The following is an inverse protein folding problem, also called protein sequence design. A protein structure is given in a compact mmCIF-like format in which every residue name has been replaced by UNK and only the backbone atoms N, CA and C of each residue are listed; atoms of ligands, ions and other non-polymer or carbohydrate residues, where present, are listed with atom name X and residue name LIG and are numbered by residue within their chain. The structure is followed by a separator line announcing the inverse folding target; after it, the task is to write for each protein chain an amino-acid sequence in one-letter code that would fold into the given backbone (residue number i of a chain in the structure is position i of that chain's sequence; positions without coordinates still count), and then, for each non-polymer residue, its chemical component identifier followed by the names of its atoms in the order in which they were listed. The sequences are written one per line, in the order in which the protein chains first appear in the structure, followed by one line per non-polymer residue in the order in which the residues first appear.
data_IF_359709574865
#
_entry.id   IF_359709574865
#
_cell.length_a   1.000
_cell.length_b   1.000
_cell.length_c   1.000
_cell.angle_alpha   90.00
_cell.angle_beta   90.00
_cell.angle_gamma   90.00
#
_symmetry.space_group_name_H-M   'P 1'
#
loop_
_entity.id
_entity.type
_entity.pdbx_description
1 polymer ?
#
# COMPACT_ATOMS: atom_id res chain seq x y z
N UNK A 1 -12.47 -3.92 54.47
CA UNK A 1 -11.71 -4.69 53.58
C UNK A 1 -11.95 -4.56 52.09
N UNK A 2 -13.02 -4.35 51.61
CA UNK A 2 -13.42 -3.99 50.35
C UNK A 2 -12.62 -3.00 49.21
N UNK A 3 -12.68 -1.94 49.72
CA UNK A 3 -11.51 -0.75 49.11
C UNK A 3 -10.33 -0.96 48.42
N UNK A 4 -9.43 -2.10 48.51
CA UNK A 4 -8.04 -2.68 48.80
C UNK A 4 -8.19 -3.32 47.50
N UNK A 5 -9.25 -4.76 47.40
CA UNK A 5 -9.22 -5.54 46.70
C UNK A 5 -9.86 -4.91 44.93
N UNK A 6 -10.68 -3.26 45.10
CA UNK A 6 -10.70 -2.82 43.56
C UNK A 6 -9.86 -2.58 43.04
N UNK A 7 -8.83 -1.91 44.28
CA UNK A 7 -7.62 -1.05 43.74
C UNK A 7 -6.67 -2.12 42.82
N UNK A 8 -6.76 -3.25 43.19
CA UNK A 8 -5.85 -4.50 43.38
C UNK A 8 -6.25 -5.24 41.24
N UNK A 9 -7.42 -4.79 41.73
CA UNK A 9 -8.36 -5.95 40.25
C UNK A 9 -8.46 -4.49 38.86
N UNK A 10 -8.30 -3.38 39.52
CA UNK A 10 -7.99 -2.01 38.37
C UNK A 10 -6.30 -1.93 37.91
N UNK A 11 -5.45 -2.26 38.48
CA UNK A 11 -4.05 -2.46 38.54
C UNK A 11 -3.70 -3.76 37.58
N UNK A 12 -4.61 -4.54 38.04
CA UNK A 12 -4.25 -5.88 36.83
C UNK A 12 -4.98 -5.69 35.61
N UNK A 13 -5.89 -5.05 35.50
CA UNK A 13 -6.37 -4.89 34.33
C UNK A 13 -5.62 -3.58 33.17
N UNK A 14 -5.15 -3.21 33.96
CA UNK A 14 -4.55 -2.00 33.29
C UNK A 14 -2.83 -2.25 32.45
N UNK A 15 -2.81 -3.56 33.66
CA UNK A 15 -1.51 -4.43 33.53
C UNK A 15 -1.65 -5.17 32.29
N UNK A 16 -2.75 -5.68 32.24
CA UNK A 16 -2.90 -6.95 31.22
C UNK A 16 -3.32 -6.44 29.56
N UNK A 17 -3.70 -5.12 30.20
CA UNK A 17 -4.33 -4.11 28.88
C UNK A 17 -2.92 -3.83 28.27
N UNK A 18 -2.02 -3.12 29.10
CA UNK A 18 -0.82 -2.40 28.65
C UNK A 18 -0.19 -3.55 27.78
N UNK A 19 -0.10 -5.03 28.55
CA UNK A 19 0.63 -5.92 27.97
C UNK A 19 0.32 -6.70 26.50
N UNK A 20 -1.21 -6.49 26.54
CA UNK A 20 -1.92 -6.64 25.19
C UNK A 20 -1.65 -5.78 24.29
N UNK A 21 -1.55 -4.64 24.22
CA UNK A 21 -1.26 -3.38 23.88
C UNK A 21 0.20 -3.30 22.86
N UNK A 22 1.50 -3.98 23.56
CA UNK A 22 2.86 -3.98 22.95
C UNK A 22 2.52 -5.53 22.67
N UNK A 23 2.58 -6.57 22.79
CA UNK A 23 2.01 -7.54 22.27
C UNK A 23 1.35 -7.74 20.47
N UNK A 24 0.23 -6.72 20.53
CA UNK A 24 -0.07 -6.22 19.80
C UNK A 24 0.40 -5.65 18.85
N UNK A 25 1.29 -4.42 19.06
CA UNK A 25 1.58 -3.73 18.32
C UNK A 25 3.40 -4.60 17.97
N UNK A 26 3.81 -5.60 18.72
CA UNK A 26 5.36 -6.05 18.00
C UNK A 26 4.73 -7.14 16.85
N UNK A 27 3.66 -7.44 16.86
CA UNK A 27 3.18 -8.36 16.21
C UNK A 27 2.95 -7.39 14.78
N UNK A 28 2.09 -6.49 14.79
CA UNK A 28 1.78 -5.39 13.85
C UNK A 28 2.91 -4.91 13.12
N UNK A 29 4.53 -4.80 13.98
CA UNK A 29 5.68 -4.11 13.38
C UNK A 29 6.12 -5.73 12.39
N UNK A 30 6.51 -6.53 13.18
CA UNK A 30 6.83 -7.82 12.37
C UNK A 30 6.32 -7.69 11.00
N UNK A 31 4.58 -7.84 11.14
CA UNK A 31 3.96 -7.65 9.69
C UNK A 31 4.58 -6.51 8.54
N UNK A 32 4.63 -5.50 9.35
CA UNK A 32 4.78 -4.23 8.33
C UNK A 32 6.32 -4.71 7.75
N UNK A 33 7.48 -5.19 8.88
CA UNK A 33 8.92 -5.15 8.24
C UNK A 33 8.80 -6.31 6.77
N UNK A 34 7.75 -7.26 7.53
CA UNK A 34 7.90 -8.64 7.06
C UNK A 34 7.28 -7.76 5.01
N UNK A 35 6.11 -7.53 5.01
CA UNK A 35 6.05 -6.71 4.38
C UNK A 35 6.66 -5.86 3.22
N UNK A 36 7.30 -5.01 3.59
CA UNK A 36 8.76 -4.09 3.55
C UNK A 36 9.31 -4.76 2.66
N UNK A 37 9.68 -6.02 3.23
CA UNK A 37 11.40 -6.87 3.13
C UNK A 37 10.81 -6.99 1.85
N UNK A 38 9.57 -7.96 1.60
CA UNK A 38 9.15 -8.87 0.46
C UNK A 38 8.89 -7.78 -0.88
N UNK A 39 8.42 -6.36 -0.35
CA UNK A 39 8.27 -5.26 -1.68
C UNK A 39 9.77 -4.62 -2.04
N UNK A 40 10.85 -4.83 -1.41
CA UNK A 40 11.62 -4.51 -1.45
C UNK A 40 12.66 -5.66 -2.53
N UNK A 41 12.42 -7.24 -2.18
CA UNK A 41 12.67 -8.13 -2.80
C UNK A 41 12.28 -8.19 -4.22
N UNK A 42 10.71 -8.02 -4.23
CA UNK A 42 10.10 -7.92 -5.53
C UNK A 42 10.17 -6.81 -6.17
N UNK A 43 11.30 -5.45 -5.90
CA UNK A 43 11.60 -4.48 -6.77
C UNK A 43 12.47 -5.04 -7.31
N UNK A 44 13.54 -5.74 -6.87
CA UNK A 44 15.12 -6.36 -6.53
C UNK A 44 14.95 -7.43 -8.15
N UNK A 45 13.88 -7.96 -7.79
CA UNK A 45 13.76 -9.17 -9.00
C UNK A 45 13.53 -8.49 -10.50
N UNK A 46 12.09 -7.20 -10.23
CA UNK A 46 11.90 -6.45 -11.53
C UNK A 46 13.16 -5.97 -12.16
N UNK A 47 13.87 -5.33 -11.06
CA UNK A 47 15.12 -4.61 -11.64
C UNK A 47 16.03 -5.43 -12.37
N UNK A 48 16.49 -6.67 -11.75
CA UNK A 48 17.20 -7.85 -12.17
C UNK A 48 17.04 -8.10 -13.79
N UNK A 49 15.71 -8.25 -14.06
CA UNK A 49 14.78 -8.85 -15.04
C UNK A 49 15.04 -7.41 -16.15
N UNK A 50 15.18 -6.13 -15.73
CA UNK A 50 15.10 -5.01 -16.38
C UNK A 50 16.58 -4.95 -16.94
N UNK A 51 17.66 -5.16 -15.97
CA UNK A 51 19.17 -4.76 -16.38
C UNK A 51 19.44 -5.74 -17.43
N UNK A 52 18.99 -6.87 -17.25
CA UNK A 52 19.36 -8.04 -17.92
C UNK A 52 19.03 -8.06 -19.59
N UNK A 53 18.41 -7.66 -19.76
CA UNK A 53 17.97 -6.88 -21.05
C UNK A 53 17.41 -8.28 -21.74
N UNK A 54 16.18 -8.95 -21.15
CA UNK A 54 15.23 -10.51 -21.37
C UNK A 54 13.83 -9.58 -21.36
N UNK A 55 13.62 -8.17 -20.95
CA UNK A 55 11.87 -7.84 -21.28
C UNK A 55 11.72 -7.42 -22.18
N UNK A 56 10.17 -8.08 -22.76
CA UNK A 56 10.13 -7.64 -24.47
C UNK A 56 9.97 -5.92 -24.83
N UNK A 57 10.70 -5.36 -23.97
CA UNK A 57 11.21 -3.56 -24.48
C UNK A 57 12.27 -3.99 -25.23
N UNK A 58 13.46 -4.68 -24.59
CA UNK A 58 14.93 -5.02 -25.29
C UNK A 58 14.23 -5.49 -26.63
N UNK A 59 13.42 -6.38 -27.09
CA UNK A 59 13.24 -7.37 -28.27
C UNK A 59 13.06 -6.16 -29.46
N UNK A 60 11.94 -5.05 -28.66
CA UNK A 60 11.56 -3.96 -29.47
C UNK A 60 12.42 -2.62 -29.82
N UNK A 61 14.03 -2.39 -29.06
CA UNK A 61 14.53 -1.29 -29.03
C UNK A 61 14.10 -0.32 -28.04
N UNK A 62 13.49 -0.76 -27.02
CA UNK A 62 13.18 0.45 -26.21
C UNK A 62 14.44 0.47 -25.52
N UNK A 63 14.95 1.52 -25.32
CA UNK A 63 16.13 2.02 -24.44
C UNK A 63 16.01 1.18 -22.69
N UNK A 64 16.66 0.78 -22.33
CA UNK A 64 16.38 0.28 -20.73
C UNK A 64 16.21 1.14 -19.66
N UNK A 65 16.85 2.28 -19.78
CA UNK A 65 16.44 3.25 -19.55
C UNK A 65 15.21 4.07 -19.33
N UNK A 66 14.66 3.72 -20.62
CA UNK A 66 13.14 4.16 -20.43
C UNK A 66 12.29 3.25 -19.58
N UNK A 67 12.72 1.76 -19.60
CA UNK A 67 12.10 0.97 -18.95
C UNK A 67 12.15 1.25 -17.54
N UNK A 68 13.50 1.40 -16.82
CA UNK A 68 13.44 2.06 -15.70
C UNK A 68 12.40 3.29 -14.56
N UNK A 69 12.54 4.31 -15.93
CA UNK A 69 11.48 5.85 -15.31
C UNK A 69 10.17 5.28 -15.09
N UNK A 70 9.80 4.17 -16.11
CA UNK A 70 8.40 3.64 -16.62
C UNK A 70 7.99 3.01 -15.81
N UNK A 71 8.55 2.15 -15.25
CA UNK A 71 8.37 0.89 -13.76
C UNK A 71 8.41 1.94 -12.59
N UNK A 72 9.70 2.61 -12.40
CA UNK A 72 9.28 3.55 -11.30
C UNK A 72 7.94 4.31 -11.28
N UNK A 73 7.47 5.31 -12.27
CA UNK A 73 6.46 5.81 -12.46
C UNK A 73 5.06 4.68 -12.86
N UNK A 74 5.06 3.59 -13.02
CA UNK A 74 3.93 2.59 -12.64
C UNK A 74 4.21 2.09 -11.32
N UNK A 75 5.00 2.13 -10.69
CA UNK A 75 4.76 1.45 -9.02
C UNK A 75 4.61 2.86 -8.12
N UNK A 76 5.12 3.99 -8.22
CA UNK A 76 4.51 5.03 -7.64
C UNK A 76 3.37 5.37 -7.94
N UNK A 77 3.09 5.10 -9.20
CA UNK A 77 1.19 5.47 -9.59
C UNK A 77 0.41 4.37 -8.60
N UNK A 78 0.68 3.20 -9.02
CA UNK A 78 -0.05 1.85 -8.27
C UNK A 78 -0.10 2.06 -6.80
N UNK A 79 0.83 2.71 -5.82
CA UNK A 79 1.09 2.85 -4.86
C UNK A 79 0.41 3.87 -4.50
N UNK A 80 0.27 5.11 -4.83
CA UNK A 80 -0.94 6.50 -5.02
C UNK A 80 -2.68 5.61 -4.96
N UNK A 81 -2.86 5.42 -5.71
CA UNK A 81 -4.22 4.03 -6.48
C UNK A 81 -4.85 3.59 -4.61
N UNK A 82 -3.59 2.48 -4.68
CA UNK A 82 -3.88 1.66 -3.65
C UNK A 82 -4.13 2.39 -1.84
N UNK A 83 -2.66 3.00 -1.70
CA UNK A 83 -2.60 4.05 -0.65
C UNK A 83 -4.01 4.86 -0.28
N UNK A 84 -4.13 5.55 -1.21
CA UNK A 84 -5.56 6.47 -1.30
C UNK A 84 -6.74 5.99 -0.91
N UNK A 85 -7.28 4.43 -1.01
CA UNK A 85 -8.29 3.97 -0.57
C UNK A 85 -8.01 3.51 0.45
N UNK A 86 -7.03 3.06 1.04
CA UNK A 86 -6.69 3.02 2.49
C UNK A 86 -6.90 4.13 3.54
N UNK A 87 -6.27 5.38 3.07
CA UNK A 87 -6.42 6.65 3.92
C UNK A 87 -8.07 7.02 3.69
N UNK A 88 -8.83 6.62 2.48
CA UNK A 88 -9.96 7.20 2.17
C UNK A 88 -11.23 6.63 3.11
N UNK A 89 -10.78 5.50 3.04
CA UNK A 89 -11.87 4.62 3.78
C UNK A 89 -11.64 4.50 5.67
N UNK A 90 -10.23 5.03 5.79
CA UNK A 90 -10.08 5.22 7.05
C UNK A 90 -10.36 6.46 7.74
N UNK A 91 -10.53 7.02 6.96
CA UNK A 91 -11.15 8.52 7.12
C UNK A 91 -12.74 8.69 6.93
N UNK A 92 -13.45 7.82 7.08
CA UNK A 92 -14.86 7.58 7.01
C UNK A 92 -15.62 7.70 8.10
N UNK A 93 -15.06 6.82 9.67
CA UNK A 93 -15.32 7.14 10.76
C UNK A 93 -15.27 8.30 11.61
N UNK A 94 -14.19 9.74 11.18
CA UNK A 94 -14.07 9.98 11.07
C UNK A 94 -14.93 11.99 10.95
N UNK A 95 -15.23 12.23 12.16
CA UNK A 95 -16.14 13.14 12.49
C UNK A 95 -15.64 14.72 11.45
N UNK A 96 -15.65 14.83 10.40
CA UNK A 96 -15.44 15.78 9.26
C UNK A 96 -15.62 17.54 9.74
N UNK A 97 -16.43 17.37 10.80
CA UNK A 97 -15.90 18.55 11.31
C UNK A 97 -15.00 19.14 11.99
N UNK A 98 -14.44 18.31 13.04
CA UNK A 98 -13.14 18.70 13.12
C UNK A 98 -11.86 19.02 12.51
N UNK A 99 -12.00 18.87 11.48
CA UNK A 99 -10.99 19.34 10.74
C UNK A 99 -10.79 19.88 9.45
N UNK A 100 -11.92 21.03 9.58
CA UNK A 100 -12.04 21.94 8.94
C UNK A 100 -11.26 23.06 8.49
N UNK A 101 -10.73 23.00 10.27
CA UNK A 101 -9.70 24.56 9.96
C UNK A 101 -8.22 23.79 9.65
N UNK A 102 -7.98 22.44 9.72
CA UNK A 102 -6.67 22.65 9.50
C UNK A 102 -6.04 22.10 8.48
N UNK A 103 -6.95 21.29 7.90
CA UNK A 103 -6.25 20.51 6.05
C UNK A 103 -7.66 20.44 4.67
N UNK A 104 -7.62 22.07 4.84
CA UNK A 104 -8.88 22.58 3.45
C UNK A 104 -8.73 21.41 1.99
N UNK A 105 -7.59 20.81 1.70
CA UNK A 105 -7.93 20.47 0.42
C UNK A 105 -7.95 19.25 0.89
N UNK A 106 -7.59 17.85 2.51
CA UNK A 106 -8.22 16.62 2.16
C UNK A 106 -9.85 16.93 2.68
N UNK A 107 -10.32 17.81 3.52
CA UNK A 107 -11.97 18.27 3.46
C UNK A 107 -12.71 18.30 2.45
N UNK A 108 -11.92 19.18 1.36
CA UNK A 108 -12.77 19.25 -0.26
C UNK A 108 -12.58 17.46 -0.73
N UNK A 109 -11.39 17.28 -0.54
CA UNK A 109 -11.63 15.59 -1.25
C UNK A 109 -12.64 14.98 -0.99
N UNK A 110 -12.79 14.37 0.86
CA UNK A 110 -13.39 13.57 1.68
C UNK A 110 -15.00 14.15 1.24
N UNK A 111 -15.21 15.52 1.01
CA UNK A 111 -16.77 16.00 0.92
C UNK A 111 -17.15 15.84 -0.66
N UNK A 112 -16.04 15.60 -1.66
CA UNK A 112 -16.60 15.43 -3.04
C UNK A 112 -16.70 14.00 -2.72
N UNK A 113 -15.86 12.81 -2.44
CA UNK A 113 -15.82 11.95 -2.26
C UNK A 113 -17.47 11.32 -1.51
N UNK A 114 -17.49 11.86 -0.68
CA UNK A 114 -18.97 10.99 -0.07
C UNK A 114 -20.18 12.14 -0.36
N UNK A 115 -19.91 12.53 -1.86
CA UNK A 115 -21.29 13.12 -2.57
C UNK A 115 -21.98 12.19 -2.82
N UNK A 116 -23.07 11.56 -2.47
CA UNK A 116 -24.17 10.49 -3.53
C UNK A 116 -23.01 9.37 -3.68
N UNK A 117 -23.51 8.33 -4.67
CA UNK A 117 -23.14 7.43 -5.04
C UNK A 117 -21.37 7.30 -5.88
N UNK A 118 -20.98 8.71 -5.94
CA UNK A 118 -19.56 8.66 -6.27
C UNK A 118 -18.59 8.30 -5.76
N UNK A 119 -18.91 7.80 -4.41
CA UNK A 119 -17.70 6.92 -3.72
C UNK A 119 -17.69 5.24 -4.41
N UNK A 120 -18.87 4.92 -4.29
CA UNK A 120 -19.07 3.15 -5.09
C UNK A 120 -18.48 3.20 -6.39
N UNK A 121 -18.95 4.48 -7.46
CA UNK A 121 -18.33 4.07 -8.77
C UNK A 121 -16.91 4.75 -8.49
N UNK A 122 -16.06 5.45 -7.89
CA UNK A 122 -14.97 5.75 -7.24
C UNK A 122 -13.95 4.77 -7.44
N UNK A 123 -14.92 3.53 -6.44
CA UNK A 123 -13.98 2.46 -5.75
C UNK A 123 -14.11 1.40 -7.00
N UNK A 124 -14.67 1.37 -7.60
CA UNK A 124 -15.00 0.44 -8.84
C UNK A 124 -14.22 0.78 -10.06
N UNK A 125 -14.19 2.06 -10.05
CA UNK A 125 -13.02 2.86 -11.16
C UNK A 125 -11.65 2.39 -10.72
N UNK A 126 -11.35 2.53 -9.59
CA UNK A 126 -10.14 2.23 -9.46
C UNK A 126 -9.45 1.21 -9.47
N UNK A 127 -10.58 0.30 -9.20
CA UNK A 127 -10.17 -1.95 -9.03
C UNK A 127 -9.77 -2.13 -10.80
N UNK A 128 -10.50 -1.45 -11.40
CA UNK A 128 -9.60 -1.37 -12.85
C UNK A 128 -8.72 -1.14 -13.22
N UNK A 129 -8.50 0.58 -12.70
CA UNK A 129 -6.78 0.96 -13.22
C UNK A 129 -5.52 0.37 -12.53
N UNK A 130 -6.26 -0.11 -11.15
CA UNK A 130 -5.33 -1.17 -10.48
C UNK A 130 -4.96 -2.31 -11.37
N UNK A 131 -5.49 -3.16 -12.05
CA UNK A 131 -5.43 -4.22 -12.79
C UNK A 131 -4.82 -4.20 -14.01
N UNK A 132 -5.55 -2.82 -14.77
CA UNK A 132 -4.43 -2.30 -15.66
C UNK A 132 -3.75 -1.95 -15.77
N UNK A 133 -3.43 -1.17 -14.66
CA UNK A 133 -1.27 -1.30 -14.12
C UNK A 133 -0.83 -2.37 -13.93
N UNK A 134 -1.40 -3.38 -13.43
CA UNK A 134 -0.45 -4.60 -13.20
C UNK A 134 -0.37 -5.25 -14.08
N UNK A 135 -1.87 -5.37 -15.20
CA UNK A 135 -1.29 -6.03 -16.64
C UNK A 135 -0.25 -4.66 -17.61
N UNK A 136 -0.59 -4.23 -17.88
CA UNK A 136 1.03 -2.77 -18.59
C UNK A 136 2.30 -2.99 -17.45
N UNK A 137 2.35 -2.93 -16.56
CA UNK A 137 3.95 -3.77 -15.80
C UNK A 137 4.24 -5.11 -16.16
N UNK A 138 3.43 -6.08 -15.93
CA UNK A 138 3.20 -7.18 -16.60
C UNK A 138 3.89 -8.02 -18.22
N UNK A 139 2.87 -7.25 -18.40
CA UNK A 139 3.28 -6.93 -20.07
C UNK A 139 4.75 -6.43 -20.55
N UNK A 140 5.31 -5.23 -19.72
CA UNK A 140 6.31 -4.44 -20.17
C UNK A 140 7.85 -5.70 -19.62
N UNK A 141 6.96 -6.21 -18.45
CA UNK A 141 8.58 -6.89 -17.55
C UNK A 141 8.36 -8.81 -17.74
N UNK A 142 7.32 -9.10 -19.11
CA UNK A 142 7.48 -10.16 -19.50
C UNK A 142 8.26 -10.83 -20.08
N UNK A 143 9.35 -11.67 -19.38
CA UNK A 143 10.92 -12.16 -19.95
C UNK A 143 10.20 -13.25 -21.22
N UNK A 144 11.37 -13.14 -22.76
CA UNK A 144 10.69 -13.44 -23.68
C UNK A 144 11.92 -14.72 -23.48
N UNK A 145 11.44 -15.80 -24.24
CA UNK A 145 11.67 -17.45 -24.33
C UNK A 145 13.03 -17.30 -24.64
N UNK A 146 13.91 -17.92 -23.40
CA UNK A 146 15.50 -18.04 -22.82
C UNK A 146 15.92 -16.83 -22.32
N UNK A 147 15.25 -16.24 -21.62
CA UNK A 147 15.43 -15.47 -20.52
C UNK A 147 15.83 -16.30 -19.25
N UNK A 148 17.56 -16.89 -18.88
CA UNK A 148 18.40 -17.18 -17.80
C UNK A 148 18.09 -15.79 -16.97
N UNK A 149 17.69 -14.73 -16.06
CA UNK A 149 17.94 -13.68 -15.18
C UNK A 149 18.57 -14.64 -14.17
N UNK A 150 18.78 -15.63 -13.36
CA UNK A 150 19.32 -15.80 -12.39
C UNK A 150 19.79 -17.27 -12.13
N UNK A 151 20.17 -17.82 -13.53
CA UNK A 151 20.59 -19.13 -13.71
C UNK A 151 19.49 -20.01 -12.92
N UNK A 152 18.29 -19.76 -13.03
CA UNK A 152 17.31 -20.56 -12.27
C UNK A 152 16.07 -21.28 -13.29
#
# INVERSE_FOLDING_TARGET
SGHKTKSEKQKEEKEKEGRRSVVVTGTHLFQYLYSLGLLVFSVMVVMAALFTGQTAAAEKNIPPVGAFFVFWFLIIWLAMIEGGQGALVGLQPIDKAKYAVTHKKAHMCTTLAHKGDNMERFIVGRQFLVVLLVFLTNMMGSATPGASVLGL
#
